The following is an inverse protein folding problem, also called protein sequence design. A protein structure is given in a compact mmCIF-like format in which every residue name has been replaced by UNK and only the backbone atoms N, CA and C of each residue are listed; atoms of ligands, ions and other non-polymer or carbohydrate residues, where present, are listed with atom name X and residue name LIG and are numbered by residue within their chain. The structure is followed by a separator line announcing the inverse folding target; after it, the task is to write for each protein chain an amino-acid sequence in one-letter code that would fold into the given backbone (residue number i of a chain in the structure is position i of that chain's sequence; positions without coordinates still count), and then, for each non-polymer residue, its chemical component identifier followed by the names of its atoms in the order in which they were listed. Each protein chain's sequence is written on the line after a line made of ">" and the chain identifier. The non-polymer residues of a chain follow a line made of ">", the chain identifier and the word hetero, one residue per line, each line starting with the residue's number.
data_IF_704566568354
#
_entry.id   IF_704566568354
#
_cell.length_a   1.000
_cell.length_b   1.000
_cell.length_c   1.000
_cell.angle_alpha   90.00
_cell.angle_beta   90.00
_cell.angle_gamma   90.00
#
_symmetry.space_group_name_H-M   'P 1'
#
loop_
_entity.id
_entity.type
_entity.pdbx_description
1 polymer ?
#
# COMPACT_ATOMS: atom_id res chain seq x y z
N UNK A 1 -14.14 -73.87 14.35
CA UNK A 1 -14.18 -73.85 12.87
C UNK A 1 -15.37 -72.52 13.20
N UNK A 2 -14.78 -71.11 12.90
CA UNK A 2 -15.31 -70.35 13.84
C UNK A 2 -16.03 -69.22 12.79
N UNK A 3 -17.25 -69.43 12.15
CA UNK A 3 -17.95 -68.09 11.42
C UNK A 3 -17.78 -66.76 12.37
N UNK A 4 -17.01 -65.82 11.69
CA UNK A 4 -17.09 -64.26 11.90
C UNK A 4 -17.30 -63.73 11.15
N UNK A 5 -18.68 -63.17 11.51
CA UNK A 5 -20.13 -62.13 10.24
C UNK A 5 -19.43 -61.15 10.61
N UNK A 6 -18.85 -60.72 9.66
CA UNK A 6 -18.17 -58.82 9.54
C UNK A 6 -19.88 -58.56 8.56
N UNK A 7 -20.27 -57.64 9.58
CA UNK A 7 -21.23 -56.80 9.56
C UNK A 7 -21.06 -55.31 8.81
N UNK A 8 -21.03 -54.92 7.65
CA UNK A 8 -20.43 -53.74 7.63
C UNK A 8 -21.94 -52.44 7.44
N UNK A 9 -21.44 -51.78 8.05
CA UNK A 9 -22.75 -50.30 8.70
C UNK A 9 -23.13 -50.04 7.11
N UNK A 10 -24.40 -49.61 6.44
CA UNK A 10 -25.00 -48.99 5.78
C UNK A 10 -25.14 -47.71 5.20
N UNK A 11 -25.09 -47.43 4.22
CA UNK A 11 -24.92 -46.49 3.53
C UNK A 11 -25.52 -45.30 4.14
N UNK A 12 -24.62 -44.31 4.76
CA UNK A 12 -25.26 -43.01 4.67
C UNK A 12 -25.30 -42.00 3.95
N UNK A 13 -26.66 -42.18 3.83
CA UNK A 13 -27.87 -40.98 3.02
C UNK A 13 -27.02 -39.47 3.10
N UNK A 14 -26.54 -39.21 2.41
CA UNK A 14 -26.37 -37.34 2.46
C UNK A 14 -27.74 -37.03 2.30
N UNK A 15 -28.66 -36.90 2.92
CA UNK A 15 -29.90 -36.09 3.38
C UNK A 15 -29.45 -34.80 3.37
N UNK A 16 -29.95 -34.06 2.12
CA UNK A 16 -30.85 -32.47 2.46
C UNK A 16 -29.96 -32.04 3.26
N UNK A 17 -29.61 -30.88 3.01
CA UNK A 17 -28.74 -29.56 3.55
C UNK A 17 -29.98 -28.56 3.15
N UNK A 18 -30.39 -28.20 4.42
CA UNK A 18 -31.72 -27.32 4.05
C UNK A 18 -31.30 -26.20 2.84
N UNK A 19 -31.71 -25.84 1.82
CA UNK A 19 -31.36 -25.01 1.11
C UNK A 19 -32.23 -23.73 1.56
N UNK A 20 -31.59 -23.02 1.94
CA UNK A 20 -31.98 -22.00 2.65
C UNK A 20 -31.27 -20.77 1.69
N UNK A 21 -32.48 -20.31 0.73
CA UNK A 21 -32.34 -19.44 0.05
C UNK A 21 -32.15 -18.14 0.76
N UNK A 22 -31.23 -17.17 0.79
CA UNK A 22 -30.90 -15.98 1.57
C UNK A 22 -32.35 -15.26 0.61
N UNK A 23 -32.75 -15.07 1.80
CA UNK A 23 -34.06 -13.68 1.48
C UNK A 23 -33.32 -12.30 0.97
N UNK A 24 -33.55 -12.14 0.11
CA UNK A 24 -33.32 -10.63 -0.98
C UNK A 24 -33.50 -9.90 0.21
N UNK A 25 -33.40 -9.66 1.25
CA UNK A 25 -33.22 -8.69 2.13
C UNK A 25 -32.29 -7.43 1.50
N UNK A 26 -32.73 -6.34 1.50
CA UNK A 26 -32.05 -5.12 1.04
C UNK A 26 -30.73 -5.10 1.88
N UNK A 27 -30.11 -5.70 1.76
CA UNK A 27 -28.40 -5.40 2.50
C UNK A 27 -28.03 -3.86 1.67
N UNK A 28 -28.26 -3.05 2.78
CA UNK A 28 -27.22 -1.78 2.73
C UNK A 28 -26.16 -2.01 2.37
N UNK A 29 -25.84 -0.91 1.32
CA UNK A 29 -24.37 -1.37 0.75
C UNK A 29 -23.32 -1.79 1.60
N UNK A 30 -22.24 -2.09 1.91
CA UNK A 30 -21.50 -2.44 2.61
C UNK A 30 -20.78 -1.51 3.12
N UNK A 31 -20.67 -0.20 2.57
CA UNK A 31 -19.65 0.93 2.52
C UNK A 31 -20.73 1.54 3.16
N UNK A 32 -19.90 2.95 4.19
CA UNK A 32 -20.10 4.39 4.13
C UNK A 32 -20.87 4.78 3.73
N UNK A 33 -22.09 5.28 3.51
CA UNK A 33 -22.58 6.61 2.96
C UNK A 33 -22.05 7.70 2.45
N UNK A 34 -21.21 7.80 3.10
CA UNK A 34 -20.51 9.01 3.22
C UNK A 34 -19.06 8.66 2.59
N UNK A 35 -18.00 9.28 1.76
CA UNK A 35 -16.70 9.22 2.52
C UNK A 35 -15.89 9.98 2.17
N UNK A 36 -14.48 10.66 2.08
CA UNK A 36 -13.65 11.60 1.66
C UNK A 36 -12.61 10.46 0.50
N UNK A 37 -12.04 11.71 -0.21
CA UNK A 37 -11.76 10.88 -1.74
C UNK A 37 -10.72 9.62 -1.55
N UNK A 38 -9.98 9.76 0.02
CA UNK A 38 -8.76 9.05 0.14
C UNK A 38 -9.32 7.65 0.94
N UNK A 39 -10.73 7.50 0.87
CA UNK A 39 -11.68 6.40 1.51
C UNK A 39 -12.03 5.38 0.22
N UNK A 40 -12.76 6.70 -0.61
CA UNK A 40 -13.06 6.40 -1.83
C UNK A 40 -11.99 5.17 -2.88
N UNK A 41 -10.29 5.70 -2.65
CA UNK A 41 -9.60 5.19 -3.59
C UNK A 41 -9.56 3.61 -2.96
N UNK A 42 -9.78 3.43 -1.51
CA UNK A 42 -9.45 2.64 -0.57
C UNK A 42 -10.74 1.36 -0.81
N UNK A 43 -12.28 1.82 -1.14
CA UNK A 43 -12.78 1.18 -1.09
C UNK A 43 -12.98 0.31 -2.56
N UNK A 44 -12.43 1.32 -3.92
CA UNK A 44 -12.10 1.51 -5.13
C UNK A 44 -11.29 0.11 -5.05
N UNK A 45 -9.90 -0.01 -4.45
CA UNK A 45 -9.17 -1.08 -4.43
C UNK A 45 -9.96 -2.19 -3.55
N UNK A 46 -10.31 -2.27 -2.69
CA UNK A 46 -11.30 -2.91 -2.40
C UNK A 46 -11.93 -4.36 -3.05
N UNK A 47 -12.60 -3.49 -4.08
CA UNK A 47 -13.41 -3.75 -4.89
C UNK A 47 -12.94 -4.06 -6.41
N UNK A 48 -11.98 -3.51 -6.99
CA UNK A 48 -11.52 -4.10 -8.19
C UNK A 48 -9.71 -4.41 -7.58
N UNK A 49 -9.50 -4.55 -6.77
CA UNK A 49 -7.85 -5.05 -6.53
C UNK A 49 -6.68 -4.00 -7.14
N UNK A 50 -5.74 -4.27 -8.01
CA UNK A 50 -4.88 -3.43 -8.60
C UNK A 50 -5.25 -2.66 -9.77
N UNK A 51 -6.44 -2.94 -10.39
CA UNK A 51 -7.18 -1.94 -11.58
C UNK A 51 -7.82 -0.93 -10.96
N UNK A 52 -8.04 -0.47 -9.65
CA UNK A 52 -8.39 0.38 -9.12
C UNK A 52 -7.66 1.75 -9.39
N UNK A 53 -8.52 2.80 -9.83
CA UNK A 53 -8.01 4.21 -9.77
C UNK A 53 -7.01 4.81 -8.94
N UNK A 54 -5.77 5.05 -8.94
CA UNK A 54 -4.58 5.68 -8.20
C UNK A 54 -5.66 6.87 -7.41
N UNK A 55 -4.71 7.06 -6.11
CA UNK A 55 -5.35 8.14 -5.24
C UNK A 55 -5.64 9.64 -5.80
N UNK A 56 -3.76 9.83 -7.41
CA UNK A 56 -3.34 10.87 -7.90
C UNK A 56 -4.56 11.46 -9.07
N UNK A 57 -4.97 9.74 -9.62
CA UNK A 57 -6.09 9.59 -10.64
C UNK A 57 -7.40 10.26 -10.21
N UNK A 58 -7.69 10.09 -9.07
CA UNK A 58 -9.36 10.85 -8.31
C UNK A 58 -8.95 11.88 -7.55
N UNK A 59 -7.78 12.17 -7.17
CA UNK A 59 -7.74 14.17 -7.18
C UNK A 59 -7.47 15.21 -8.44
N UNK A 60 -7.18 14.37 -9.25
CA UNK A 60 -6.89 14.82 -10.82
C UNK A 60 -8.88 14.97 -11.09
N UNK A 61 -9.26 14.18 -11.13
CA UNK A 61 -10.63 14.34 -11.40
C UNK A 61 -11.49 15.14 -10.52
N UNK A 62 -11.41 15.26 -9.13
CA UNK A 62 -11.69 16.17 -8.21
C UNK A 62 -11.46 17.42 -8.56
N UNK A 63 -10.47 17.72 -8.94
CA UNK A 63 -9.72 18.92 -9.48
C UNK A 63 -10.83 19.60 -10.97
N UNK A 64 -11.00 18.74 -11.70
CA UNK A 64 -11.70 18.85 -13.09
C UNK A 64 -13.66 18.68 -13.00
N UNK A 65 -13.11 18.75 -11.82
CA UNK A 65 -15.05 18.90 -10.75
C UNK A 65 -15.75 17.78 -11.78
N UNK A 66 -15.61 16.84 -11.64
CA UNK A 66 -16.24 15.18 -11.88
C UNK A 66 -17.23 14.79 -11.04
N UNK A 67 -16.68 14.78 -9.70
CA UNK A 67 -17.50 14.56 -8.70
C UNK A 67 -18.53 15.83 -7.86
N UNK A 68 -18.42 16.72 -8.67
CA UNK A 68 -19.34 18.15 -8.43
C UNK A 68 -20.90 17.92 -7.92
N UNK A 69 -21.53 16.81 -8.63
CA UNK A 69 -22.80 15.86 -8.31
C UNK A 69 -22.76 15.20 -6.91
N UNK A 70 -21.46 14.97 -6.87
CA UNK A 70 -21.43 13.88 -5.56
C UNK A 70 -20.88 14.77 -4.27
N UNK A 71 -21.10 15.91 -3.87
CA UNK A 71 -20.83 16.14 -2.35
C UNK A 71 -21.73 16.02 -1.64
N UNK A 72 -22.07 15.49 -0.52
CA UNK A 72 -22.46 15.73 0.57
C UNK A 72 -22.32 17.22 1.11
N UNK A 73 -23.23 18.08 0.75
CA UNK A 73 -23.19 19.36 1.67
C UNK A 73 -24.00 18.61 3.24
N UNK A 74 -22.61 19.67 4.15
CA UNK A 74 -22.66 18.81 5.33
C UNK A 74 -23.69 19.13 6.57
N UNK A 75 -24.35 19.29 5.53
CA UNK A 75 -25.99 20.04 6.52
C UNK A 75 -27.08 18.64 6.51
N UNK A 76 -26.30 17.39 6.13
CA UNK A 76 -27.80 16.73 6.62
C UNK A 76 -27.32 15.94 7.75
N UNK A 77 -27.70 15.85 8.99
CA UNK A 77 -27.84 15.82 10.12
C UNK A 77 -26.76 14.58 10.61
N UNK A 78 -25.97 14.94 11.22
CA UNK A 78 -25.01 14.08 12.31
C UNK A 78 -25.55 12.14 12.91
N UNK A 79 -26.57 11.68 12.31
CA UNK A 79 -26.99 10.59 12.42
C UNK A 79 -25.76 9.74 12.68
N UNK A 80 -25.12 9.20 14.16
CA UNK A 80 -24.24 8.98 13.94
C UNK A 80 -24.52 6.96 13.78
N UNK A 81 -24.44 6.84 12.63
CA UNK A 81 -24.52 5.37 12.30
C UNK A 81 -23.72 4.44 12.70
N UNK A 82 -23.81 3.48 13.46
CA UNK A 82 -23.22 2.48 14.23
C UNK A 82 -21.73 1.74 13.73
N UNK A 83 -20.70 1.60 14.42
CA UNK A 83 -19.12 1.36 14.05
C UNK A 83 -19.39 0.37 13.13
N UNK A 84 -19.56 0.15 12.44
CA UNK A 84 -19.20 -0.94 10.77
C UNK A 84 -17.55 -1.48 11.17
N UNK A 85 -17.52 -2.29 11.00
CA UNK A 85 -16.06 -3.08 10.56
C UNK A 85 -15.13 -2.25 9.53
N UNK A 86 -15.95 -2.30 8.40
CA UNK A 86 -15.54 -1.94 7.72
C UNK A 86 -15.28 -0.52 7.40
N UNK A 87 -16.01 0.43 8.41
CA UNK A 87 -15.35 2.03 8.87
C UNK A 87 -14.01 1.94 9.86
N UNK A 88 -13.71 0.90 10.26
CA UNK A 88 -12.23 0.86 11.60
C UNK A 88 -11.21 0.09 10.39
N UNK A 89 -11.58 -0.65 9.71
CA UNK A 89 -10.60 -0.43 7.95
C UNK A 89 -10.33 0.79 7.06
N UNK A 90 -11.26 1.22 7.53
CA UNK A 90 -11.18 2.82 6.22
C UNK A 90 -10.81 3.96 7.14
N UNK A 91 -10.44 3.56 8.35
CA UNK A 91 -9.56 4.81 9.39
C UNK A 91 -8.40 4.50 9.60
N UNK A 92 -7.43 5.59 8.92
CA UNK A 92 -6.29 5.86 9.18
C UNK A 92 -6.10 6.86 9.95
N UNK A 93 -5.50 7.15 11.17
CA UNK A 93 -4.89 8.23 12.37
C UNK A 93 -4.61 9.44 11.15
N UNK A 94 -5.51 9.91 11.45
CA UNK A 94 -5.87 11.12 10.73
C UNK A 94 -4.77 11.97 11.10
N UNK A 95 -3.53 12.12 10.13
CA UNK A 95 -2.91 13.25 10.14
C UNK A 95 -3.51 14.43 10.51
N UNK A 96 -3.56 15.94 11.51
CA UNK A 96 -4.08 16.95 11.47
C UNK A 96 -4.34 17.74 9.66
N UNK A 97 -5.12 18.09 9.61
CA UNK A 97 -5.28 18.60 8.22
C UNK A 97 -6.78 18.38 7.54
N UNK A 98 -6.87 19.79 6.96
CA UNK A 98 -8.36 20.62 6.06
C UNK A 98 -8.89 19.87 6.27
N UNK A 99 -10.62 19.48 7.22
CA UNK A 99 -11.53 18.34 6.54
C UNK A 99 -11.70 18.25 5.18
N UNK A 100 -11.36 17.00 4.34
CA UNK A 100 -10.90 16.89 3.43
C UNK A 100 -12.70 16.72 3.00
N UNK A 101 -12.80 16.99 1.12
CA UNK A 101 -14.29 16.76 0.89
C UNK A 101 -15.09 15.62 0.75
N UNK A 102 -16.66 15.75 1.37
CA UNK A 102 -17.20 14.41 1.48
C UNK A 102 -17.94 14.29 0.21
N UNK A 103 -17.95 12.56 0.19
CA UNK A 103 -18.91 12.24 -1.45
C UNK A 103 -20.13 11.14 -0.31
N UNK A 104 -20.73 11.75 -1.67
CA UNK A 104 -22.19 10.40 -1.45
C UNK A 104 -21.07 8.91 -1.68
N UNK A 105 -20.79 7.69 -1.35
CA UNK A 105 -20.45 6.96 -2.05
C UNK A 105 -20.70 6.21 -2.93
N UNK A 106 -22.04 5.88 -3.37
CA UNK A 106 -22.25 5.21 -3.98
C UNK A 106 -22.59 6.45 -5.25
N UNK A 107 -22.63 7.18 -4.97
CA UNK A 107 -22.52 8.14 -6.66
C UNK A 107 -21.09 8.70 -6.97
N UNK A 108 -20.33 8.73 -6.22
CA UNK A 108 -18.59 9.08 -6.61
C UNK A 108 -18.38 7.40 -6.87
N UNK A 109 -18.84 5.82 -6.78
CA UNK A 109 -18.22 5.52 -7.19
C UNK A 109 -19.18 4.73 -8.63
N UNK A 110 -20.23 5.52 -8.39
CA UNK A 110 -21.08 5.17 -10.07
C UNK A 110 -19.87 5.81 -10.93
N UNK A 111 -19.61 7.14 -10.53
CA UNK A 111 -19.03 8.21 -11.39
C UNK A 111 -17.88 7.85 -11.74
N UNK A 112 -17.17 7.43 -10.96
CA UNK A 112 -15.52 6.45 -10.90
C UNK A 112 -15.74 5.35 -12.50
N UNK A 113 -16.87 4.46 -12.53
CA UNK A 113 -17.45 3.39 -13.16
C UNK A 113 -17.56 4.39 -14.45
N UNK A 114 -18.26 5.56 -14.46
CA UNK A 114 -18.68 5.90 -15.37
C UNK A 114 -17.64 6.29 -16.59
N UNK A 115 -16.07 7.40 -15.55
CA UNK A 115 -15.39 7.72 -16.58
C UNK A 115 -14.25 6.63 -16.74
N UNK A 116 -14.22 5.50 -15.97
CA UNK A 116 -13.68 3.89 -16.27
C UNK A 116 -14.23 2.51 -16.53
N UNK A 117 -14.57 2.14 -17.68
CA UNK A 117 -15.52 1.49 -18.00
C UNK A 117 -14.49 0.11 -18.03
N UNK A 118 -13.52 0.04 -18.18
CA UNK A 118 -12.22 -1.17 -17.56
C UNK A 118 -12.80 -1.60 -16.52
N UNK A 119 -13.10 -0.71 -15.36
CA UNK A 119 -13.55 -1.57 -14.47
C UNK A 119 -15.00 -2.19 -13.86
N UNK A 120 -15.76 -2.45 -14.96
CA UNK A 120 -16.99 -3.33 -15.07
C UNK A 120 -16.69 -4.63 -15.15
N UNK A 121 -15.45 -4.88 -15.85
CA UNK A 121 -14.99 -6.06 -16.11
C UNK A 121 -13.86 -7.11 -15.46
N UNK A 122 -14.14 -6.33 -14.17
CA UNK A 122 -12.88 -6.89 -13.57
C UNK A 122 -13.63 -7.77 -12.77
N UNK A 123 -13.29 -8.90 -12.81
CA UNK A 123 -13.05 -10.50 -12.11
C UNK A 123 -13.21 -10.21 -10.71
N UNK A 124 -14.23 -10.50 -9.72
CA UNK A 124 -14.43 -10.19 -8.90
C UNK A 124 -13.57 -11.83 -8.17
N UNK A 125 -13.68 -12.75 -8.77
CA UNK A 125 -12.88 -14.19 -8.59
C UNK A 125 -11.60 -14.01 -8.37
N UNK A 126 -11.18 -13.22 -9.16
CA UNK A 126 -9.57 -12.74 -9.20
C UNK A 126 -9.10 -11.93 -8.15
N UNK A 127 -9.55 -11.08 -7.57
CA UNK A 127 -9.49 -10.26 -6.62
C UNK A 127 -9.59 -10.94 -5.74
N UNK A 128 -11.06 -11.72 -4.83
CA UNK A 128 -10.33 -12.48 -3.62
C UNK A 128 -9.76 -13.63 -3.65
N UNK A 129 -9.43 -14.06 -5.10
CA UNK A 129 -8.07 -15.10 -4.60
C UNK A 129 -6.60 -14.16 -4.53
N UNK A 130 -6.41 -13.29 -5.25
CA UNK A 130 -5.57 -12.08 -4.85
C UNK A 130 -5.26 -11.86 -3.67
N UNK A 131 -6.56 -11.76 -2.77
CA UNK A 131 -6.65 -10.83 -1.00
C UNK A 131 -6.32 -12.13 -0.23
N UNK A 132 -6.67 -13.45 -0.87
CA UNK A 132 -6.73 -14.65 0.01
C UNK A 132 -4.60 -15.52 0.09
N UNK A 133 -4.12 -14.67 -1.38
CA UNK A 133 -2.97 -14.86 -1.48
C UNK A 133 -1.85 -13.88 -0.85
N UNK A 134 -2.60 -12.72 -0.71
CA UNK A 134 -1.81 -11.68 0.15
C UNK A 134 -1.89 -12.12 1.62
N UNK A 135 -2.88 -12.74 1.96
CA UNK A 135 -3.24 -12.90 3.37
C UNK A 135 -2.50 -14.50 3.80
N UNK A 136 -2.51 -15.00 3.02
CA UNK A 136 -1.66 -16.55 2.76
C UNK A 136 0.12 -15.93 3.35
N UNK A 137 0.55 -15.01 2.10
CA UNK A 137 1.71 -14.62 2.55
C UNK A 137 2.20 -13.69 3.51
N UNK A 138 0.89 -13.09 3.96
CA UNK A 138 1.63 -12.28 5.36
C UNK A 138 1.62 -13.10 6.39
N UNK A 139 0.52 -14.11 6.78
CA UNK A 139 0.71 -15.51 7.29
C UNK A 139 1.71 -15.91 7.20
N UNK A 140 2.20 -16.33 6.34
CA UNK A 140 3.76 -16.96 5.69
C UNK A 140 4.74 -16.43 6.73
N UNK A 141 4.72 -15.04 6.25
CA UNK A 141 5.43 -14.31 6.92
C UNK A 141 5.47 -14.53 8.77
N UNK A 142 4.63 -14.32 9.10
CA UNK A 142 4.16 -13.76 10.52
C UNK A 142 4.80 -15.23 11.15
N UNK A 143 4.31 -16.73 10.28
CA UNK A 143 4.92 -18.00 10.84
C UNK A 143 6.50 -18.37 10.80
N UNK A 144 7.42 -18.02 9.73
CA UNK A 144 8.43 -18.09 9.49
C UNK A 144 9.40 -16.88 10.05
N UNK A 145 8.67 -15.70 10.55
CA UNK A 145 9.58 -15.18 11.71
C UNK A 145 9.06 -15.64 13.06
N UNK A 146 7.97 -16.26 13.50
CA UNK A 146 7.83 -17.40 14.91
C UNK A 146 8.79 -18.69 14.89
N UNK A 147 9.01 -19.30 13.70
CA UNK A 147 9.84 -20.61 13.30
C UNK A 147 10.90 -20.17 13.97
N UNK A 148 11.35 -20.94 15.51
CA UNK A 148 12.53 -20.71 15.89
C UNK A 148 13.64 -21.35 14.82
N UNK A 149 14.71 -20.71 15.18
CA UNK A 149 15.96 -21.22 13.73
C UNK A 149 16.20 -22.31 14.16
N UNK A 150 15.91 -23.61 13.92
CA UNK A 150 16.88 -24.80 14.52
C UNK A 150 18.17 -24.92 13.44
N UNK A 151 19.26 -24.25 14.14
CA UNK A 151 20.25 -24.35 14.20
C UNK A 151 20.60 -25.60 15.08
N UNK A 152 20.50 -26.62 14.54
CA UNK A 152 20.92 -28.11 14.92
C UNK A 152 22.65 -28.49 14.43
N UNK A 153 23.23 -27.69 15.39
CA UNK A 153 24.71 -28.27 15.20
C UNK A 153 24.87 -29.98 16.09
N UNK A 154 25.39 -30.88 15.47
CA UNK A 154 25.70 -32.07 15.75
C UNK A 154 26.03 -32.42 17.16
N UNK A 155 25.35 -33.48 17.71
CA UNK A 155 25.23 -33.86 19.00
C UNK A 155 26.98 -34.67 19.12
N UNK A 156 27.29 -34.58 20.13
CA UNK A 156 28.28 -35.87 20.88
C UNK A 156 27.58 -35.67 22.53
N UNK A 157 27.13 -36.69 22.89
CA UNK A 157 26.67 -37.34 24.28
C UNK A 157 27.29 -36.32 25.29
N UNK A 158 26.17 -36.61 26.06
CA UNK A 158 26.25 -35.90 27.11
C UNK A 158 26.98 -35.96 28.32
N UNK A 159 27.26 -34.56 28.80
CA UNK A 159 26.44 -34.90 30.30
C UNK A 159 26.03 -33.29 30.63
N UNK A 160 24.92 -33.43 31.28
CA UNK A 160 24.17 -32.64 32.17
C UNK A 160 23.41 -30.80 31.45
N UNK A 161 22.59 -31.29 31.16
CA UNK A 161 21.44 -30.20 30.52
C UNK A 161 21.40 -29.33 31.66
N UNK A 162 22.19 -27.83 31.57
CA UNK A 162 22.04 -26.57 32.83
C UNK A 162 21.24 -25.29 31.38
N UNK A 163 19.75 -25.15 32.00
CA UNK A 163 18.91 -24.59 31.08
C UNK A 163 19.67 -22.91 31.19
N UNK A 164 20.48 -23.08 32.34
CA UNK A 164 20.84 -21.31 32.11
C UNK A 164 21.98 -20.50 31.17
N UNK A 165 22.55 -21.39 30.34
CA UNK A 165 23.68 -20.87 29.38
C UNK A 165 23.21 -21.09 28.16
N UNK A 166 21.85 -21.70 27.77
CA UNK A 166 20.78 -21.44 26.55
C UNK A 166 20.01 -19.97 26.91
N UNK A 167 19.89 -19.65 28.25
CA UNK A 167 19.18 -18.69 28.15
C UNK A 167 20.07 -17.09 27.91
N UNK A 168 21.18 -17.31 28.75
CA UNK A 168 22.82 -16.23 28.57
C UNK A 168 22.43 -16.34 27.22
N UNK A 169 22.94 -17.25 26.19
CA UNK A 169 23.01 -16.65 24.45
C UNK A 169 21.79 -16.37 24.16
N UNK A 170 20.45 -16.76 24.32
CA UNK A 170 19.69 -15.72 23.75
C UNK A 170 19.37 -14.06 24.32
N UNK A 171 19.95 -14.09 25.43
CA UNK A 171 20.20 -12.80 25.87
C UNK A 171 20.80 -11.91 25.42
N UNK A 172 21.94 -12.57 25.17
CA UNK A 172 23.47 -12.21 24.11
C UNK A 172 22.72 -11.72 22.42
N UNK A 173 21.71 -12.83 22.47
CA UNK A 173 21.57 -12.60 20.75
C UNK A 173 20.06 -11.47 20.63
N UNK A 174 19.64 -11.52 21.58
CA UNK A 174 18.51 -10.10 21.59
C UNK A 174 19.35 -8.96 22.22
N UNK A 175 20.02 -8.69 22.39
CA UNK A 175 21.09 -7.23 22.71
C UNK A 175 21.90 -7.30 20.95
N UNK A 176 22.23 -7.91 20.41
CA UNK A 176 22.97 -7.78 19.34
C UNK A 176 21.56 -7.62 18.20
N UNK A 177 20.36 -8.41 18.31
CA UNK A 177 19.68 -8.05 17.68
C UNK A 177 18.85 -6.32 17.77
N UNK A 178 19.16 -6.12 18.93
CA UNK A 178 18.35 -4.72 19.33
C UNK A 178 19.20 -4.01 18.93
N UNK A 179 20.92 -3.75 18.69
CA UNK A 179 21.70 -3.04 18.32
C UNK A 179 21.71 -2.56 16.85
N UNK A 180 21.08 -4.19 16.40
CA UNK A 180 21.23 -3.77 14.29
C UNK A 180 19.84 -3.05 14.23
N UNK A 181 18.65 -3.50 15.24
CA UNK A 181 17.70 -2.84 14.99
C UNK A 181 17.65 -0.79 15.15
N UNK A 182 18.25 -0.64 16.14
CA UNK A 182 18.78 0.53 16.17
C UNK A 182 19.42 1.60 15.43
N UNK A 183 20.72 0.31 14.49
CA UNK A 183 21.34 1.19 13.60
C UNK A 183 20.49 0.85 12.34
N UNK A 184 19.46 0.51 11.85
CA UNK A 184 18.63 0.14 10.50
C UNK A 184 17.33 1.78 11.04
N UNK A 185 17.29 1.71 12.42
CA UNK A 185 16.37 2.77 12.37
C UNK A 185 17.10 3.82 12.17
N UNK A 186 18.17 4.66 12.92
CA UNK A 186 19.37 5.79 12.32
C UNK A 186 19.21 5.64 10.43
N UNK A 187 19.62 4.61 9.98
CA UNK A 187 19.80 4.74 8.75
C UNK A 187 18.60 5.13 7.72
N UNK A 188 17.61 4.26 8.21
CA UNK A 188 15.77 4.62 8.32
C UNK A 188 15.82 6.39 8.26
N UNK A 189 15.82 6.99 9.44
CA UNK A 189 15.91 8.12 9.27
C UNK A 189 16.59 9.22 8.64
N UNK A 190 17.58 9.36 8.33
CA UNK A 190 18.67 9.35 7.52
C UNK A 190 18.26 9.34 5.39
N UNK A 191 17.94 8.37 5.59
CA UNK A 191 16.99 7.89 4.38
C UNK A 191 15.60 8.75 4.31
N UNK A 192 14.35 9.06 5.53
CA UNK A 192 13.72 10.21 5.19
C UNK A 192 14.30 11.54 4.97
N UNK A 193 15.29 11.42 6.09
CA UNK A 193 15.92 13.11 5.80
C UNK A 193 16.23 13.51 4.27
N UNK A 194 16.91 12.35 3.67
CA UNK A 194 17.43 12.63 2.13
C UNK A 194 15.88 12.44 1.28
N UNK A 195 15.10 12.14 1.48
CA UNK A 195 13.76 12.08 1.00
C UNK A 195 12.85 13.47 1.42
N UNK A 196 13.13 13.69 2.35
CA UNK A 196 12.25 15.33 2.70
C UNK A 196 13.19 16.18 1.94
N UNK A 197 14.68 16.21 1.96
CA UNK A 197 15.59 17.52 1.28
C UNK A 197 15.29 17.49 -0.34
N UNK A 198 15.03 16.16 -1.41
CA UNK A 198 14.60 15.90 -1.93
C UNK A 198 13.46 16.36 -2.43
N UNK A 199 12.60 16.13 -1.77
CA UNK A 199 10.99 16.94 -2.00
C UNK A 199 11.19 18.56 -2.06
N UNK A 200 11.84 18.82 -0.98
CA UNK A 200 11.88 20.50 -0.93
C UNK A 200 12.94 20.62 -2.66
N UNK A 201 14.06 20.32 -2.92
CA UNK A 201 14.68 20.68 -4.04
C UNK A 201 13.92 20.74 -4.99
N UNK A 202 13.32 19.61 -5.14
CA UNK A 202 12.25 18.86 -6.44
C UNK A 202 11.03 20.51 -6.08
N UNK A 203 10.36 20.81 -5.14
CA UNK A 203 9.25 21.78 -5.06
C UNK A 203 10.15 23.40 -5.04
N UNK A 204 11.14 23.25 -5.34
CA UNK A 204 12.38 24.51 -5.46
C UNK A 204 12.32 24.87 -7.05
N UNK A 205 12.87 23.63 -7.84
CA UNK A 205 12.95 23.69 -8.53
C UNK A 205 11.49 23.57 -9.96
N UNK A 206 10.56 23.40 -9.35
CA UNK A 206 9.13 23.48 -9.91
C UNK A 206 8.52 24.56 -9.95
N UNK A 207 8.64 25.15 -8.68
CA UNK A 207 8.64 26.94 -8.48
C UNK A 207 9.50 27.57 -9.01
N UNK A 208 10.84 27.70 -9.40
CA UNK A 208 11.52 28.38 -10.53
C UNK A 208 11.28 28.09 -12.30
N UNK A 209 10.89 26.61 -12.36
CA UNK A 209 10.39 26.57 -13.54
C UNK A 209 9.09 27.43 -14.07
N UNK A 210 8.57 27.35 -12.61
CA UNK A 210 7.22 27.95 -13.07
C UNK A 210 6.74 29.65 -13.34
N UNK A 211 7.79 29.96 -12.21
CA UNK A 211 8.07 31.33 -12.23
C UNK A 211 8.78 31.90 -14.08
N UNK A 212 10.00 30.85 -14.57
CA UNK A 212 10.27 31.22 -15.64
C UNK A 212 8.81 30.89 -16.84
N UNK A 213 8.38 30.20 -16.47
CA UNK A 213 6.93 30.01 -17.65
C UNK A 213 5.90 31.08 -17.37
N UNK A 214 5.72 31.60 -16.06
CA UNK A 214 4.83 32.73 -15.85
C UNK A 214 5.19 33.92 -16.20
N UNK A 215 6.77 35.00 -16.28
CA UNK A 215 7.05 35.73 -16.71
C UNK A 215 7.42 36.16 -17.69
N UNK A 216 6.81 35.33 -18.77
CA UNK A 216 6.85 35.22 -20.16
C UNK A 216 5.49 35.89 -20.68
N UNK A 217 5.45 37.18 -20.67
CA UNK A 217 4.81 37.73 -21.06
C UNK A 217 4.21 38.14 -22.58
N UNK A 218 2.72 38.03 -23.22
CA UNK A 218 2.55 37.35 -24.22
C UNK A 218 2.67 38.25 -25.12
N UNK A 219 3.61 38.63 -25.67
CA UNK A 219 4.00 39.46 -27.43
C UNK A 219 5.26 39.36 -27.13
N UNK A 220 6.33 39.49 -25.60
CA UNK A 220 8.13 39.75 -25.97
C UNK A 220 8.91 38.21 -26.88
N UNK A 221 9.07 38.46 -28.23
CA UNK A 221 9.89 37.21 -28.63
C UNK A 221 11.25 36.68 -27.50
N UNK A 222 11.07 35.96 -28.56
CA UNK A 222 12.16 34.42 -26.88
C UNK A 222 13.33 35.61 -26.95
N UNK A 223 13.71 36.12 -24.91
CA UNK A 223 14.95 36.82 -25.41
C UNK A 223 15.95 36.08 -24.84
N UNK A 224 16.99 36.40 -25.85
CA UNK A 224 18.22 35.70 -25.37
C UNK A 224 19.05 35.68 -24.33
N UNK A 225 18.55 36.56 -23.10
CA UNK A 225 19.27 35.82 -22.16
C UNK A 225 18.76 34.93 -21.48
N UNK A 226 17.31 34.51 -21.77
CA UNK A 226 16.31 33.40 -20.93
C UNK A 226 16.83 32.23 -21.74
N UNK A 227 17.01 31.99 -22.95
CA UNK A 227 17.77 31.14 -23.81
C UNK A 227 19.17 30.56 -23.95
N UNK A 228 20.20 31.74 -23.56
CA UNK A 228 21.18 31.25 -22.75
C UNK A 228 21.23 30.77 -21.45
N UNK A 229 20.40 31.36 -20.36
CA UNK A 229 20.60 30.71 -19.22
C UNK A 229 19.68 29.39 -19.17
N UNK A 230 18.85 29.40 -20.00
CA UNK A 230 18.12 27.33 -19.80
C UNK A 230 19.43 27.09 -20.68
N UNK A 231 20.27 27.14 -22.07
CA UNK A 231 21.12 26.67 -22.48
C UNK A 231 22.02 26.20 -21.03
N UNK A 232 22.80 27.37 -20.00
CA UNK A 232 23.37 27.14 -19.04
C UNK A 232 22.72 26.30 -18.04
N UNK A 233 21.69 25.86 -17.69
CA UNK A 233 21.01 24.91 -16.51
C UNK A 233 20.87 23.84 -17.49
N UNK A 234 20.58 23.78 -18.50
CA UNK A 234 20.81 22.28 -19.52
C UNK A 234 22.13 21.59 -19.15
N UNK A 235 22.95 22.98 -19.74
CA UNK A 235 24.14 21.80 -19.58
C UNK A 235 24.87 21.60 -18.16
N UNK A 236 24.40 22.09 -16.84
CA UNK A 236 24.93 21.95 -15.72
C UNK A 236 23.83 21.14 -15.59
N UNK A 237 22.61 20.14 -15.78
CA UNK A 237 21.71 19.25 -15.37
C UNK A 237 22.46 18.52 -16.39
N UNK A 238 23.04 17.92 -17.58
CA UNK A 238 23.46 17.05 -18.17
C UNK A 238 25.25 16.82 -17.30
N UNK A 239 25.90 17.96 -16.96
CA UNK A 239 27.15 17.57 -15.85
C UNK A 239 26.20 16.88 -15.12
N UNK A 240 25.67 16.76 -14.09
CA UNK A 240 25.31 16.11 -13.29
C UNK A 240 24.89 15.08 -13.63
N UNK A 241 23.81 14.55 -14.44
CA UNK A 241 23.43 13.46 -14.63
C UNK A 241 24.63 12.38 -15.39
N UNK A 242 25.84 13.19 -15.83
CA UNK A 242 27.25 12.67 -16.40
C UNK A 242 27.99 11.94 -15.33
N UNK A 243 28.16 12.79 -14.37
CA UNK A 243 28.56 12.58 -13.19
C UNK A 243 28.13 11.64 -12.01
N UNK A 244 26.25 11.42 -12.35
CA UNK A 244 25.77 10.29 -11.75
C UNK A 244 25.81 8.88 -12.19
N UNK A 245 25.72 9.07 -13.32
CA UNK A 245 25.82 7.92 -14.43
C UNK A 245 27.36 7.37 -14.33
N UNK A 246 28.51 8.08 -14.20
CA UNK A 246 30.00 7.96 -14.07
C UNK A 246 30.06 7.00 -12.49
N UNK A 247 29.54 7.49 -11.26
CA UNK A 247 29.30 7.10 -10.07
C UNK A 247 28.52 5.81 -9.90
N UNK A 248 27.35 5.76 -10.59
CA UNK A 248 26.87 4.24 -11.10
C UNK A 248 27.77 3.20 -11.68
N UNK A 249 28.27 3.74 -12.44
CA UNK A 249 29.26 2.26 -13.24
C UNK A 249 30.18 2.17 -12.35
N UNK A 250 31.05 3.22 -11.52
CA UNK A 250 31.84 2.85 -10.79
C UNK A 250 31.51 1.96 -9.32
N UNK A 251 30.16 2.17 -8.79
CA UNK A 251 29.70 1.05 -7.50
C UNK A 251 29.70 -0.03 -9.03
N UNK A 252 28.94 -0.42 -10.10
CA UNK A 252 28.82 -1.76 -10.60
C UNK A 252 29.63 -2.38 -10.84
N UNK A 253 30.62 -1.23 -11.58
CA UNK A 253 32.11 -1.96 -11.61
C UNK A 253 32.96 -2.48 -10.05
N UNK A 254 33.04 -2.09 -9.22
CA UNK A 254 33.28 -2.52 -7.57
C UNK A 254 32.51 -3.45 -7.19
N UNK A 255 31.15 -3.53 -7.69
CA UNK A 255 30.40 -4.49 -7.56
C UNK A 255 30.90 -6.17 -8.10
N UNK A 256 31.08 -5.69 -9.16
CA UNK A 256 31.65 -6.90 -9.97
C UNK A 256 32.57 -7.75 -10.19
N UNK A 257 34.05 -6.79 -9.53
CA UNK A 257 35.16 -7.24 -9.01
C UNK A 257 35.56 -7.64 -7.71
N UNK A 258 34.14 -7.75 -7.09
CA UNK A 258 34.49 -8.52 -5.98
C UNK A 258 33.60 -9.78 -5.35
N UNK A 259 33.31 -10.45 -6.94
CA UNK A 259 32.72 -11.39 -6.92
C UNK A 259 33.58 -12.53 -7.43
#
# INVERSE_FOLDING_TARGET
>A
MSDSDILLPPSASLDAVPSSTPATSSTSPPWPSTCTLAELGRILTMMHGPQAPSESSLKKWNATGVFEGCTSDGTEGMVEVDPSFTRESLRRPRRAGRPGLRLHTDLAIQRVQDQWPHLMHTDTQAIVELAVARTADRLQSAVERLRPSDAIAEVPSAPTYRPDATLEKIEVQLAALHEEMVAVKRELAQFSALRNNLITKLDEAVARAQDALSGRTPGAGPDPLVEARRDRDMGVLKSMMGDMLEALERIENRSGAGS
#
